data_IF_438221394823
#
_entry.id   IF_438221394823
#
_cell.length_a   1.000
_cell.length_b   1.000
_cell.length_c   1.000
_cell.angle_alpha   90.00
_cell.angle_beta   90.00
_cell.angle_gamma   90.00
#
_symmetry.space_group_name_H-M   'P 1'
#
loop_
_entity.id
_entity.type
_entity.pdbx_description
1 polymer ?
#
# COMPACT_ATOMS: atom_id res chain seq x y z
N UNK A 1 -21.67 -17.87 -51.57
CA UNK A 1 -22.49 -18.44 -50.66
C UNK A 1 -21.79 -18.11 -48.93
N UNK A 2 -23.48 -17.83 -48.73
CA UNK A 2 -23.43 -17.16 -47.31
C UNK A 2 -24.08 -18.24 -46.24
N UNK A 3 -22.85 -18.11 -44.98
CA UNK A 3 -23.41 -18.77 -43.94
C UNK A 3 -23.55 -17.66 -42.55
N UNK A 4 -24.98 -17.64 -42.93
CA UNK A 4 -25.46 -17.08 -41.59
C UNK A 4 -25.39 -18.17 -40.15
N UNK A 5 -24.42 -17.90 -39.54
CA UNK A 5 -24.55 -18.30 -38.14
C UNK A 5 -25.44 -17.46 -37.20
N UNK A 6 -26.39 -18.10 -36.26
CA UNK A 6 -27.16 -17.12 -35.54
C UNK A 6 -26.55 -17.23 -34.38
N UNK A 7 -26.49 -15.64 -33.61
CA UNK A 7 -26.71 -15.34 -32.12
C UNK A 7 -27.87 -16.40 -31.27
N UNK A 8 -27.44 -17.19 -30.32
CA UNK A 8 -27.82 -17.48 -29.68
C UNK A 8 -27.61 -16.43 -28.28
N UNK A 9 -29.07 -15.21 -27.86
CA UNK A 9 -28.65 -14.48 -26.49
C UNK A 9 -29.29 -15.68 -25.42
N UNK A 10 -28.49 -15.50 -24.35
CA UNK A 10 -29.22 -16.77 -23.26
C UNK A 10 -29.18 -15.38 -22.02
N UNK A 11 -30.16 -15.12 -22.31
CA UNK A 11 -30.25 -13.55 -20.83
C UNK A 11 -30.54 -15.07 -19.77
N UNK A 12 -29.61 -14.89 -18.63
CA UNK A 12 -29.62 -15.34 -17.13
C UNK A 12 -29.94 -14.37 -16.06
N UNK A 13 -31.32 -14.00 -15.88
CA UNK A 13 -32.01 -13.65 -14.91
C UNK A 13 -31.53 -13.88 -13.46
N UNK A 14 -30.86 -13.28 -12.85
CA UNK A 14 -30.19 -13.63 -11.39
C UNK A 14 -30.89 -12.66 -10.52
N UNK A 15 -32.02 -13.84 -9.94
CA UNK A 15 -32.70 -13.12 -8.44
C UNK A 15 -31.39 -12.57 -7.54
N UNK A 16 -31.46 -11.47 -7.30
CA UNK A 16 -30.84 -11.12 -5.80
C UNK A 16 -31.69 -11.19 -4.39
N UNK A 17 -31.75 -12.28 -3.54
CA UNK A 17 -32.40 -12.44 -2.62
C UNK A 17 -31.69 -11.51 -1.78
N UNK A 18 -32.58 -10.48 -1.22
CA UNK A 18 -31.64 -9.22 0.12
C UNK A 18 -32.43 -10.53 1.36
N UNK A 19 -31.12 -10.86 2.39
CA UNK A 19 -30.88 -11.35 3.81
C UNK A 19 -30.82 -9.97 4.30
N UNK A 20 -31.96 -9.50 5.42
CA UNK A 20 -31.69 -8.38 6.61
C UNK A 20 -31.49 -9.29 7.54
N UNK A 21 -30.99 -9.23 8.62
CA UNK A 21 -30.30 -9.60 9.71
C UNK A 21 -29.01 -8.81 10.62
N UNK A 22 -29.70 -7.56 11.20
CA UNK A 22 -29.96 -8.06 12.96
C UNK A 22 -29.02 -7.36 13.15
N UNK A 23 -29.40 -5.96 14.10
CA UNK A 23 -28.42 -4.89 15.18
C UNK A 23 -28.39 -5.67 16.41
N UNK A 24 -27.90 -5.71 16.73
CA UNK A 24 -27.59 -6.85 18.18
C UNK A 24 -26.66 -5.39 19.01
N UNK A 25 -27.32 -4.67 19.61
CA UNK A 25 -26.95 -3.77 20.33
C UNK A 25 -26.82 -4.06 21.88
N UNK A 26 -25.80 -4.57 22.53
CA UNK A 26 -25.57 -4.92 23.67
C UNK A 26 -25.07 -3.46 24.16
N UNK A 27 -25.95 -3.32 25.37
CA UNK A 27 -25.89 -2.17 26.05
C UNK A 27 -24.85 -2.60 27.30
N UNK A 28 -23.58 -2.56 27.33
CA UNK A 28 -22.64 -2.57 28.45
C UNK A 28 -22.73 -1.42 29.72
N UNK A 29 -23.24 -1.54 30.79
CA UNK A 29 -23.33 -0.55 31.64
C UNK A 29 -21.80 -0.25 32.27
N UNK A 30 -21.11 1.05 32.76
CA UNK A 30 -20.43 0.99 33.31
C UNK A 30 -20.26 0.96 34.56
N UNK A 31 -19.25 0.52 35.21
CA UNK A 31 -18.92 -0.13 36.11
C UNK A 31 -17.87 0.61 37.25
N UNK A 32 -18.16 1.90 38.03
CA UNK A 32 -16.92 2.81 38.29
C UNK A 32 -17.03 1.57 39.84
N UNK A 33 -15.58 1.80 39.47
CA UNK A 33 -14.65 1.10 41.00
C UNK A 33 -13.76 1.71 41.36
N UNK A 34 -13.79 3.26 41.90
CA UNK A 34 -13.01 4.22 42.92
C UNK A 34 -11.70 2.93 43.47
N UNK A 35 -10.88 3.32 43.84
CA UNK A 35 -10.16 3.49 44.70
C UNK A 35 -8.92 4.01 44.23
N UNK A 36 -8.39 4.81 45.41
CA UNK A 36 -6.71 5.65 45.57
C UNK A 36 -5.99 4.76 46.46
N UNK A 37 -4.74 5.07 46.15
CA UNK A 37 -3.30 4.54 46.96
C UNK A 37 -2.09 5.61 46.30
N UNK A 38 -1.71 6.20 47.12
CA UNK A 38 -0.38 7.06 46.16
C UNK A 38 0.40 6.11 47.03
N UNK A 39 1.89 6.13 46.55
CA UNK A 39 2.72 5.55 46.99
C UNK A 39 4.33 5.71 46.05
N UNK A 40 4.49 6.99 46.28
CA UNK A 40 5.96 7.87 46.54
C UNK A 40 7.18 6.94 46.18
N UNK A 41 7.93 7.21 45.46
CA UNK A 41 9.69 7.02 45.54
C UNK A 41 10.25 7.17 44.18
N UNK A 42 11.02 7.89 44.06
CA UNK A 42 12.00 8.03 43.52
C UNK A 42 13.19 7.07 43.06
N UNK A 43 13.41 6.69 41.70
CA UNK A 43 14.80 6.44 41.47
C UNK A 43 15.40 6.33 40.24
N UNK A 44 15.75 7.22 39.94
CA UNK A 44 16.60 8.15 38.21
C UNK A 44 17.33 7.08 38.20
N UNK A 45 17.09 5.87 37.41
CA UNK A 45 18.54 4.97 36.98
C UNK A 45 18.32 5.21 35.40
N UNK A 46 19.66 6.65 34.57
CA UNK A 46 20.14 6.83 33.36
C UNK A 46 20.51 5.42 32.68
N UNK A 47 19.43 5.00 32.14
CA UNK A 47 20.35 3.99 31.19
C UNK A 47 20.12 4.75 29.68
N UNK A 48 21.40 4.41 29.27
CA UNK A 48 21.96 5.11 28.00
C UNK A 48 21.39 3.55 27.25
N UNK A 49 20.45 3.98 26.34
CA UNK A 49 20.24 3.03 25.37
C UNK A 49 21.46 2.71 24.66
N UNK A 50 21.53 1.18 23.86
CA UNK A 50 22.96 1.77 22.68
C UNK A 50 22.60 2.12 21.51
N UNK A 51 23.06 3.57 21.39
CA UNK A 51 23.24 3.60 20.03
C UNK A 51 22.98 2.49 18.78
N UNK A 52 22.14 2.95 18.03
CA UNK A 52 21.94 2.26 16.75
C UNK A 52 23.05 2.83 15.88
N UNK A 53 23.85 2.25 15.27
CA UNK A 53 24.62 2.27 14.28
C UNK A 53 23.82 3.49 13.16
N UNK A 54 24.07 4.82 12.82
CA UNK A 54 23.33 5.53 11.93
C UNK A 54 24.59 4.95 10.57
N UNK A 55 24.06 4.21 10.20
CA UNK A 55 24.67 4.06 8.71
C UNK A 55 24.28 4.99 7.90
N UNK A 56 24.83 6.69 7.82
CA UNK A 56 24.97 7.35 6.40
C UNK A 56 25.42 6.75 5.55
N UNK A 57 24.32 6.33 5.07
CA UNK A 57 24.35 5.87 3.36
C UNK A 57 24.20 7.51 2.53
N UNK A 58 25.13 7.92 2.68
CA UNK A 58 24.75 8.91 1.84
C UNK A 58 24.01 9.23 0.18
N UNK A 59 22.37 9.61 0.26
CA UNK A 59 21.81 9.57 -0.86
C UNK A 59 22.32 9.45 -2.34
N UNK A 60 22.68 8.55 -3.22
CA UNK A 60 22.92 9.16 -4.63
C UNK A 60 22.43 9.73 -4.85
N UNK A 61 22.21 11.27 -5.32
CA UNK A 61 21.37 12.40 -5.67
C UNK A 61 20.18 12.89 -5.22
N UNK A 62 20.54 13.44 -4.37
CA UNK A 62 18.90 14.18 -3.43
C UNK A 62 18.01 14.79 -4.81
N UNK A 63 16.96 14.87 -5.67
CA UNK A 63 16.27 15.74 -6.50
C UNK A 63 16.62 17.14 -6.63
N UNK A 64 17.06 17.47 -7.39
CA UNK A 64 16.99 19.25 -7.71
C UNK A 64 15.91 19.46 -8.09
N UNK A 65 16.09 20.77 -7.49
CA UNK A 65 14.04 21.23 -8.39
C UNK A 65 13.24 21.01 -7.46
N UNK A 66 12.25 22.15 -7.58
CA UNK A 66 11.18 21.71 -6.97
C UNK A 66 10.34 20.37 -7.60
N UNK A 67 9.30 19.95 -6.54
CA UNK A 67 8.82 18.50 -7.33
C UNK A 67 7.56 19.40 -8.28
N UNK A 68 7.40 18.34 -9.73
CA UNK A 68 6.64 18.43 -10.82
C UNK A 68 4.91 18.09 -10.12
N UNK A 69 5.22 17.29 -9.27
CA UNK A 69 3.81 16.61 -8.69
C UNK A 69 3.45 15.62 -7.77
N UNK A 70 3.02 14.84 -7.56
CA UNK A 70 2.69 13.84 -6.65
C UNK A 70 2.16 12.70 -6.78
N UNK A 71 2.83 11.68 -7.31
CA UNK A 71 2.17 10.55 -7.37
C UNK A 71 2.03 9.46 -5.85
N UNK A 72 0.96 8.44 -6.41
CA UNK A 72 1.13 7.47 -5.58
C UNK A 72 1.46 6.15 -5.80
N UNK A 73 2.08 5.35 -5.46
CA UNK A 73 1.93 3.36 -5.68
C UNK A 73 0.88 2.99 -5.27
N UNK A 74 0.58 1.63 -5.80
CA UNK A 74 -0.66 0.91 -5.19
C UNK A 74 -0.47 -0.20 -5.25
N UNK A 75 -0.30 -1.21 -4.31
CA UNK A 75 0.12 -2.90 -5.08
C UNK A 75 -1.59 -3.05 -4.45
N UNK A 76 -2.26 -4.40 -5.20
CA UNK A 76 -3.41 -4.88 -4.83
C UNK A 76 -3.15 -6.15 -5.23
N UNK A 77 -4.01 -6.95 -4.54
CA UNK A 77 -4.61 -8.61 -5.02
C UNK A 77 -4.98 -9.27 -3.89
N UNK A 78 -5.20 -10.25 -3.91
CA UNK A 78 -5.41 -11.48 -2.96
C UNK A 78 -4.39 -11.92 -1.95
N UNK A 79 -3.37 -12.09 -2.36
CA UNK A 79 -2.35 -12.27 -1.82
C UNK A 79 -2.24 -11.69 -0.54
N UNK A 80 -1.67 -12.72 0.61
CA UNK A 80 -1.08 -11.99 2.25
C UNK A 80 -0.48 -12.98 2.52
N UNK A 81 0.42 -13.10 2.89
CA UNK A 81 1.55 -11.87 3.37
C UNK A 81 2.58 -11.69 2.12
N UNK A 82 2.69 -10.47 1.35
CA UNK A 82 3.22 -9.76 0.46
C UNK A 82 4.85 -9.40 0.52
N UNK A 83 6.23 -9.48 -0.32
CA UNK A 83 6.61 -8.70 -0.24
C UNK A 83 6.88 -7.30 -1.15
N UNK A 84 7.05 -6.33 -0.82
CA UNK A 84 7.13 -4.89 -1.43
C UNK A 84 8.50 -4.68 -1.46
N UNK A 85 9.24 -4.21 -2.46
CA UNK A 85 10.53 -3.49 -2.98
C UNK A 85 10.31 -2.26 -3.83
N UNK A 86 10.43 -1.17 -3.83
CA UNK A 86 10.20 0.05 -4.39
C UNK A 86 11.54 0.86 -4.08
N UNK A 87 11.60 1.73 -5.00
CA UNK A 87 12.57 3.17 -5.62
C UNK A 87 11.94 4.15 -5.48
N UNK A 88 11.94 5.02 -4.72
CA UNK A 88 11.36 6.36 -4.58
C UNK A 88 12.44 7.40 -4.98
N UNK A 89 12.37 8.42 -6.09
CA UNK A 89 13.03 9.45 -6.71
C UNK A 89 14.74 9.21 -6.99
N UNK A 90 14.94 7.67 -7.71
CA UNK A 90 16.35 7.28 -8.05
C UNK A 90 17.25 7.14 -6.69
N UNK A 91 16.33 7.17 -5.47
CA UNK A 91 17.15 6.49 -3.98
C UNK A 91 17.33 5.22 -3.80
N UNK A 92 17.29 4.64 -2.63
CA UNK A 92 18.22 3.53 -2.40
C UNK A 92 16.81 2.82 -2.65
N UNK A 93 16.86 1.39 -2.84
CA UNK A 93 15.40 0.57 -2.81
C UNK A 93 15.43 0.19 -1.52
N UNK A 94 13.81 0.23 -1.15
CA UNK A 94 13.52 0.03 0.09
C UNK A 94 12.88 -1.64 -0.37
N UNK A 95 12.50 -2.41 0.87
CA UNK A 95 11.91 -3.65 1.14
C UNK A 95 11.76 -3.93 1.95
N UNK A 96 10.04 -3.90 2.18
CA UNK A 96 8.80 -4.14 2.81
C UNK A 96 8.63 -6.03 3.12
N UNK A 97 8.83 -6.58 3.75
CA UNK A 97 8.65 -7.88 4.08
C UNK A 97 6.92 -8.09 4.85
N UNK A 98 6.03 -8.92 4.66
CA UNK A 98 4.79 -9.48 5.32
C UNK A 98 4.00 -8.52 5.56
N UNK A 99 3.99 -7.44 3.86
CA UNK A 99 3.02 -6.86 3.92
C UNK A 99 1.09 -7.27 3.91
N UNK A 100 0.43 -6.36 4.53
CA UNK A 100 -0.74 -6.87 4.06
C UNK A 100 -1.53 -5.95 3.11
N UNK A 101 -2.11 -6.56 2.16
CA UNK A 101 -2.71 -5.44 0.96
C UNK A 101 -4.16 -5.08 1.20
N UNK A 102 -4.40 -3.98 0.83
CA UNK A 102 -3.60 -2.86 0.06
C UNK A 102 -2.59 -2.40 0.44
N UNK A 103 -2.08 -2.00 0.19
CA UNK A 103 -0.32 -1.50 0.02
C UNK A 103 -0.47 -0.11 -0.81
N UNK A 104 0.04 1.64 -0.14
CA UNK A 104 -0.02 2.11 -0.90
C UNK A 104 1.14 3.10 -0.34
N UNK A 105 1.85 4.20 -1.04
CA UNK A 105 3.00 4.84 -0.77
C UNK A 105 2.83 6.24 -1.74
N UNK A 106 2.72 7.32 -1.05
CA UNK A 106 2.89 8.26 -1.72
C UNK A 106 3.87 9.34 -1.72
N UNK A 107 4.35 9.74 -2.85
CA UNK A 107 5.59 10.49 -3.02
C UNK A 107 5.86 11.73 -4.10
N UNK A 108 6.53 12.85 -3.51
CA UNK A 108 6.88 13.82 -4.68
C UNK A 108 7.51 13.23 -6.33
N UNK A 109 6.86 13.74 -7.27
CA UNK A 109 7.73 13.25 -8.32
C UNK A 109 8.64 14.75 -8.68
N UNK A 110 9.86 14.51 -8.97
CA UNK A 110 10.67 15.53 -9.93
C UNK A 110 11.17 15.15 -11.66
N UNK A 111 11.24 15.75 -12.32
CA UNK A 111 12.11 15.85 -13.40
C UNK A 111 12.90 14.99 -13.89
N UNK A 112 12.74 14.42 -14.76
CA UNK A 112 13.40 12.86 -15.29
C UNK A 112 14.27 12.27 -14.44
N UNK A 113 13.24 12.36 -13.37
CA UNK A 113 13.70 10.78 -12.38
C UNK A 113 12.87 9.65 -11.96
N UNK A 114 13.43 8.34 -12.11
CA UNK A 114 12.44 7.18 -11.85
C UNK A 114 12.26 6.72 -10.64
N UNK A 115 11.01 6.57 -10.48
CA UNK A 115 10.26 5.50 -9.39
C UNK A 115 9.65 4.33 -9.90
N UNK A 116 10.15 3.23 -8.89
CA UNK A 116 9.53 1.79 -9.45
C UNK A 116 8.94 1.24 -8.07
N UNK A 117 8.23 0.33 -8.30
CA UNK A 117 7.44 -0.38 -7.43
C UNK A 117 7.48 -2.08 -7.86
N UNK A 118 7.50 -3.17 -7.19
CA UNK A 118 7.73 -4.27 -7.28
C UNK A 118 6.91 -5.07 -6.31
N UNK A 119 6.14 -5.76 -6.44
CA UNK A 119 5.50 -6.88 -5.76
C UNK A 119 5.75 -8.35 -5.95
N UNK A 120 5.64 -9.03 -5.06
CA UNK A 120 6.25 -10.74 -4.85
C UNK A 120 4.76 -11.16 -4.09
N UNK A 121 4.26 -12.00 -4.39
CA UNK A 121 2.97 -12.72 -3.56
C UNK A 121 3.01 -14.51 -3.86
N UNK A 122 3.94 -14.81 -4.73
CA UNK A 122 4.09 -16.34 -4.91
C UNK A 122 3.58 -15.99 -6.49
N UNK A 123 2.66 -17.36 -6.57
CA UNK A 123 2.32 -17.44 -7.88
C UNK A 123 0.59 -16.61 -7.66
N UNK A 124 0.48 -16.06 -6.37
CA UNK A 124 -0.97 -15.32 -6.51
C UNK A 124 -0.76 -13.77 -7.46
N UNK A 125 -1.89 -13.60 -8.13
CA UNK A 125 -2.08 -12.44 -9.23
C UNK A 125 -1.89 -11.22 -8.31
N UNK A 126 -1.23 -10.32 -8.83
CA UNK A 126 -1.12 -8.76 -7.34
C UNK A 126 -0.77 -7.66 -9.14
N UNK A 127 -1.45 -6.75 -8.31
CA UNK A 127 -1.75 -5.64 -9.55
C UNK A 127 -0.83 -4.54 -8.92
N UNK A 128 -0.16 -3.88 -9.45
CA UNK A 128 0.55 -2.69 -9.37
C UNK A 128 0.11 -1.94 -9.99
N UNK A 129 0.11 -0.55 -9.28
CA UNK A 129 -0.27 1.04 -9.92
C UNK A 129 0.40 2.41 -9.88
N UNK A 130 0.56 3.17 -10.89
CA UNK A 130 1.34 4.49 -10.27
C UNK A 130 0.44 5.65 -11.00
N UNK A 131 -0.48 6.39 -9.80
CA UNK A 131 -1.28 7.48 -10.26
C UNK A 131 -0.74 8.11 -9.77
N UNK A 132 -0.53 9.52 -10.48
CA UNK A 132 -0.04 11.18 -10.29
C UNK A 132 -1.16 12.25 -10.85
N UNK A 133 -1.59 12.73 -9.31
CA UNK A 133 -2.43 13.73 -9.68
C UNK A 133 -3.61 13.30 -10.78
N UNK A 134 -4.21 11.87 -10.18
CA UNK A 134 -5.33 11.37 -10.58
C UNK A 134 -5.32 10.73 -11.52
N UNK A 135 -4.17 10.79 -12.73
CA UNK A 135 -3.60 10.18 -13.96
C UNK A 135 -3.06 8.85 -13.30
N UNK A 136 -3.91 7.89 -14.14
CA UNK A 136 -2.72 6.46 -14.45
C UNK A 136 -1.81 6.60 -14.90
N UNK A 137 -0.87 6.27 -14.83
CA UNK A 137 0.85 6.20 -15.63
C UNK A 137 1.11 4.59 -15.73
N UNK A 138 1.07 3.73 -14.68
CA UNK A 138 1.38 2.56 -15.07
C UNK A 138 0.13 1.78 -14.74
N UNK A 139 0.16 0.75 -14.99
CA UNK A 139 -0.51 -0.73 -14.14
C UNK A 139 -0.08 -1.93 -14.83
N UNK A 140 0.16 -2.83 -14.38
CA UNK A 140 0.37 -4.10 -14.43
C UNK A 140 -0.37 -5.03 -13.34
N UNK A 141 -0.44 -6.29 -13.78
CA UNK A 141 -1.29 -7.42 -13.21
C UNK A 141 -0.96 -8.32 -13.84
N UNK A 142 0.04 -9.41 -12.83
CA UNK A 142 0.88 -10.36 -13.04
C UNK A 142 0.97 -11.15 -11.58
N UNK A 143 1.81 -12.54 -11.09
CA UNK A 143 1.91 -12.71 -9.99
C UNK A 143 3.22 -12.53 -9.69
N UNK A 144 4.29 -11.12 -9.80
CA UNK A 144 5.06 -10.05 -9.79
C UNK A 144 5.33 -9.00 -10.33
N UNK A 145 4.64 -8.37 -10.34
CA UNK A 145 4.15 -7.03 -11.16
C UNK A 145 5.49 -6.04 -10.83
N UNK A 146 5.83 -5.36 -11.70
CA UNK A 146 6.32 -4.03 -11.73
C UNK A 146 5.99 -2.88 -12.46
N UNK A 147 5.85 -1.82 -11.58
CA UNK A 147 5.46 -0.43 -12.24
C UNK A 147 6.16 0.40 -12.16
N UNK A 148 6.62 1.33 -12.68
CA UNK A 148 7.93 2.28 -13.17
C UNK A 148 7.39 3.19 -13.60
N UNK A 149 7.50 4.55 -13.37
CA UNK A 149 7.38 5.95 -13.99
C UNK A 149 8.74 6.90 -14.05
N UNK A 150 8.80 7.60 -14.91
CA UNK A 150 9.76 8.88 -14.88
C UNK A 150 8.54 9.69 -15.47
N UNK A 151 9.03 11.29 -14.93
CA UNK A 151 8.38 12.39 -15.43
C UNK A 151 9.34 12.84 -16.66
N UNK A 152 8.76 13.63 -17.57
CA UNK A 152 9.56 14.31 -18.29
C UNK A 152 8.90 15.49 -19.12
N UNK A 153 9.38 16.51 -18.80
CA UNK A 153 8.40 18.17 -19.29
C UNK A 153 9.18 18.12 -20.87
#
# INVERSE_FOLDING_TARGET
>A
MANRSAVGVVLAVIVVALAAAGCNTTAGKPVAADSATAHSSAAATTAQGPSAPTSSSTPAGAPTGPPVGTATMQVRGAASPVTIKYQINGGPEQTETDVTLPWEKQYPVYNEIKSSVTADGGDAELTCTIIMDGKLLALKSEPRPTCSFAYFE
#
